data_IF_102187333921
#
_entry.id   IF_102187333921
#
_cell.length_a   1.000
_cell.length_b   1.000
_cell.length_c   1.000
_cell.angle_alpha   90.00
_cell.angle_beta   90.00
_cell.angle_gamma   90.00
#
_symmetry.space_group_name_H-M   'P 1'
#
loop_
_entity.id
_entity.type
_entity.pdbx_description
1 polymer ?
#
# COMPACT_ATOMS: atom_id res chain seq x y z
N UNK A 1 14.46 -0.61 -4.31
CA UNK A 1 15.68 -1.44 -3.65
C UNK A 1 16.14 -2.43 -4.88
N UNK A 2 17.44 -2.11 -4.94
CA UNK A 2 18.28 -3.28 -5.88
C UNK A 2 18.06 -4.13 -5.01
N UNK A 3 18.26 -5.67 -5.91
CA UNK A 3 18.58 -7.15 -5.02
C UNK A 3 19.65 -7.41 -4.78
N UNK A 4 20.86 -6.95 -4.91
CA UNK A 4 22.50 -6.34 -4.59
C UNK A 4 22.24 -5.58 -3.51
N UNK A 5 21.80 -4.67 -3.07
CA UNK A 5 21.91 -4.11 -2.11
C UNK A 5 20.97 -4.32 -1.02
N UNK A 6 20.02 -5.07 -1.24
CA UNK A 6 19.04 -6.00 -0.49
C UNK A 6 20.29 -6.87 -0.05
N UNK A 7 20.54 -7.77 -0.77
CA UNK A 7 21.81 -9.17 0.07
C UNK A 7 22.56 -8.63 1.08
N UNK A 8 23.08 -7.03 0.58
CA UNK A 8 24.48 -6.65 0.92
C UNK A 8 23.72 -5.87 2.61
N UNK A 9 22.35 -5.63 2.29
CA UNK A 9 22.04 -4.86 3.88
C UNK A 9 21.98 -6.25 4.71
N UNK A 10 21.06 -7.56 4.33
CA UNK A 10 21.07 -8.81 5.13
C UNK A 10 22.37 -9.30 5.48
N UNK A 11 23.61 -9.66 4.52
CA UNK A 11 24.70 -9.93 4.68
C UNK A 11 25.26 -8.92 5.84
N UNK A 12 25.00 -8.10 6.02
CA UNK A 12 25.29 -6.99 7.37
C UNK A 12 24.73 -6.81 8.92
N UNK A 13 23.26 -8.09 8.66
CA UNK A 13 23.02 -8.31 9.87
C UNK A 13 21.80 -7.32 9.52
N UNK A 14 21.60 -6.68 9.07
CA UNK A 14 20.30 -5.74 8.52
C UNK A 14 18.83 -6.17 8.25
N UNK A 15 17.78 -6.63 8.99
CA UNK A 15 16.49 -6.96 8.85
C UNK A 15 16.05 -6.15 7.87
N UNK A 16 15.73 -6.27 6.26
CA UNK A 16 15.25 -5.96 5.12
C UNK A 16 13.33 -6.63 5.72
N UNK A 17 12.80 -5.78 6.15
CA UNK A 17 11.40 -6.04 6.17
C UNK A 17 10.22 -4.80 5.11
N UNK A 18 8.95 -5.22 4.57
CA UNK A 18 8.70 -4.44 4.07
C UNK A 18 8.08 -3.61 4.47
N UNK A 19 7.79 -2.46 4.07
CA UNK A 19 7.29 -1.13 4.50
C UNK A 19 5.66 -2.05 5.29
N UNK A 20 5.27 -2.54 5.36
CA UNK A 20 3.67 -3.41 5.26
C UNK A 20 4.16 -3.87 6.75
N UNK A 21 5.32 -4.44 6.77
CA UNK A 21 5.56 -5.25 7.98
C UNK A 21 6.29 -4.18 9.24
N UNK A 22 6.92 -3.42 9.11
CA UNK A 22 7.64 -2.17 9.70
C UNK A 22 6.58 -1.39 10.27
N UNK A 23 5.22 -1.14 9.51
CA UNK A 23 4.15 -0.12 9.90
C UNK A 23 3.06 -1.17 10.81
N UNK A 24 3.48 -2.23 10.51
CA UNK A 24 2.31 -3.28 11.23
C UNK A 24 1.01 -3.07 10.30
N UNK A 25 0.71 -2.79 9.01
CA UNK A 25 -0.20 -2.41 8.03
C UNK A 25 -0.81 -3.90 7.90
N UNK A 26 -2.85 -3.28 8.55
CA UNK A 26 -3.04 -4.39 7.87
C UNK A 26 -3.23 -4.44 5.87
N UNK A 27 -3.84 -5.63 5.54
CA UNK A 27 -4.07 -5.64 3.60
C UNK A 27 -5.33 -4.49 3.78
N UNK A 28 -5.97 -4.08 4.33
CA UNK A 28 -7.78 -2.60 4.07
C UNK A 28 -6.56 -2.08 4.27
N UNK A 29 -5.66 -1.21 5.48
CA UNK A 29 -4.77 -0.52 5.25
C UNK A 29 -3.87 0.03 4.05
N UNK A 30 -2.87 -1.08 3.53
CA UNK A 30 -2.45 -1.16 2.52
C UNK A 30 -2.88 -0.51 1.08
N UNK A 31 -4.44 -1.22 0.60
CA UNK A 31 -5.01 -1.10 -0.15
C UNK A 31 -6.19 0.02 -0.16
N UNK A 32 -5.97 0.80 0.87
CA UNK A 32 -6.44 1.96 1.07
C UNK A 32 -5.51 3.17 0.92
N UNK A 33 -4.09 2.76 1.35
CA UNK A 33 -2.97 3.49 0.41
C UNK A 33 -2.61 3.79 -0.92
N UNK A 34 -2.86 2.37 -1.26
CA UNK A 34 -2.39 2.38 -2.95
C UNK A 34 -3.73 2.95 -3.69
N UNK A 35 -5.09 3.17 -3.48
CA UNK A 35 -6.23 4.12 -4.00
C UNK A 35 -5.34 5.62 -3.55
N UNK A 36 -5.12 6.05 -2.67
CA UNK A 36 -4.51 7.49 -2.34
C UNK A 36 -3.54 7.67 -3.47
N UNK A 37 -2.52 7.08 -3.28
CA UNK A 37 -1.53 7.19 -3.99
C UNK A 37 -1.60 7.31 -5.95
N UNK A 38 -2.92 6.01 -6.09
CA UNK A 38 -3.13 5.89 -7.73
C UNK A 38 -4.04 7.50 -8.12
N UNK A 39 -4.90 7.83 -7.10
CA UNK A 39 -5.81 8.98 -7.38
C UNK A 39 -5.18 10.16 -6.85
N UNK A 40 -3.60 10.79 -6.19
CA UNK A 40 -2.82 11.61 -6.48
C UNK A 40 -2.41 11.69 -7.29
N UNK A 41 -1.84 10.09 -8.33
CA UNK A 41 -1.07 9.93 -9.35
C UNK A 41 -2.39 10.86 -10.85
N UNK A 42 -3.03 10.19 -10.51
CA UNK A 42 -4.34 10.90 -12.08
C UNK A 42 -5.25 12.00 -11.30
N UNK A 43 -4.55 12.54 -10.43
CA UNK A 43 -5.13 13.95 -10.40
C UNK A 43 -3.48 15.26 -11.11
N UNK A 44 -2.56 14.59 -10.64
CA UNK A 44 -1.11 15.06 -11.26
C UNK A 44 -1.12 15.04 -12.92
N UNK A 45 -2.10 13.24 -13.41
CA UNK A 45 -1.91 13.49 -14.92
C UNK A 45 -2.90 14.27 -15.72
N UNK A 46 -4.40 14.78 -14.64
CA UNK A 46 -5.36 15.32 -15.39
C UNK A 46 -4.72 16.87 -15.31
N UNK A 47 -3.65 17.35 -14.71
CA UNK A 47 -3.81 18.76 -14.20
C UNK A 47 -2.41 18.87 -15.22
N UNK A 48 -1.66 17.68 -15.66
CA UNK A 48 -0.64 17.84 -16.64
C UNK A 48 -1.25 17.99 -18.16
N UNK A 49 -2.41 17.07 -18.30
CA UNK A 49 -3.33 17.10 -19.61
C UNK A 49 -3.71 18.56 -19.79
N UNK A 50 -4.51 19.47 -18.70
CA UNK A 50 -5.03 20.24 -19.17
C UNK A 50 -3.91 21.64 -19.17
N UNK A 51 -2.50 21.55 -19.25
CA UNK A 51 -1.59 22.78 -18.98
C UNK A 51 -2.08 23.37 -17.99
N UNK A 52 -2.26 23.10 -16.60
CA UNK A 52 -2.56 23.80 -15.84
C UNK A 52 -1.44 23.40 -14.84
N UNK A 53 -1.40 25.19 -14.20
CA UNK A 53 -0.32 24.82 -12.73
C UNK A 53 -0.99 24.29 -11.42
N UNK A 54 -0.43 24.47 -10.63
CA UNK A 54 -0.71 23.92 -9.17
C UNK A 54 -2.15 25.02 -8.82
N UNK A 55 -1.36 26.35 -8.74
CA UNK A 55 -2.10 27.40 -8.14
C UNK A 55 -3.40 27.42 -9.26
N UNK A 56 -3.45 26.99 -10.87
CA UNK A 56 -4.78 27.31 -11.30
C UNK A 56 -5.78 25.80 -11.31
N UNK A 57 -5.05 24.78 -10.62
CA UNK A 57 -6.09 23.52 -10.26
C UNK A 57 -6.50 23.85 -8.86
N UNK A 58 -5.99 24.79 -8.10
CA UNK A 58 -6.32 25.12 -6.72
C UNK A 58 -7.66 26.39 -6.85
N UNK A 59 -7.39 26.98 -7.58
CA UNK A 59 -8.79 27.90 -7.75
C UNK A 59 -9.90 27.00 -8.49
N UNK A 60 -9.82 25.86 -9.09
CA UNK A 60 -10.75 25.61 -9.90
C UNK A 60 -11.48 24.34 -8.93
N UNK A 61 -10.67 23.87 -8.13
CA UNK A 61 -11.30 23.30 -6.77
C UNK A 61 -11.29 23.54 -5.50
N UNK A 62 -11.03 24.93 -5.52
CA UNK A 62 -11.87 25.63 -4.34
C UNK A 62 -10.37 25.41 -3.10
N UNK A 63 -9.24 24.92 -3.53
CA UNK A 63 -8.26 25.22 -2.66
C UNK A 63 -6.97 25.78 -2.54
N UNK A 64 -6.00 25.76 -2.02
CA UNK A 64 -5.01 26.37 -2.06
C UNK A 64 -4.00 25.39 -2.67
N UNK A 65 -3.23 26.17 -3.49
CA UNK A 65 -1.43 25.68 -4.11
C UNK A 65 -0.99 24.54 -3.03
N UNK A 66 -0.29 25.07 -2.08
CA UNK A 66 -0.04 24.22 -1.31
C UNK A 66 -0.78 22.51 -0.73
N UNK A 67 -1.94 22.85 -0.87
CA UNK A 67 -3.08 21.43 -0.52
C UNK A 67 -2.79 20.92 -1.65
N UNK A 68 -3.09 21.22 -2.81
CA UNK A 68 -2.74 20.97 -4.36
C UNK A 68 -1.77 19.88 -4.31
N UNK A 69 -0.56 20.64 -3.93
CA UNK A 69 0.86 20.20 -3.98
C UNK A 69 1.35 19.12 -3.02
N UNK A 70 0.29 19.38 -1.99
CA UNK A 70 0.33 17.77 -0.92
C UNK A 70 -0.46 16.48 -1.55
N UNK A 71 -2.14 16.77 -2.20
CA UNK A 71 -2.86 15.94 -2.95
C UNK A 71 -1.55 15.38 -4.33
N UNK A 72 -0.80 15.84 -4.79
CA UNK A 72 -0.06 15.22 -5.88
C UNK A 72 0.73 14.52 -5.28
N UNK A 73 1.21 15.29 -4.15
CA UNK A 73 2.62 14.31 -3.52
C UNK A 73 2.02 13.14 -2.76
N UNK A 74 1.02 12.54 -2.41
CA UNK A 74 0.41 11.60 -1.50
C UNK A 74 0.58 11.90 -0.58
N UNK A 75 0.58 12.68 0.08
CA UNK A 75 0.74 13.13 1.30
C UNK A 75 -0.36 12.59 2.19
N UNK A 76 0.43 11.69 3.47
CA UNK A 76 -0.89 11.12 3.72
C UNK A 76 -2.01 11.82 4.81
N UNK A 77 -1.57 13.03 5.12
CA UNK A 77 -2.58 13.98 5.49
C UNK A 77 -3.93 14.05 4.49
N UNK A 78 -3.35 13.85 3.26
CA UNK A 78 -4.91 14.04 2.30
C UNK A 78 -5.74 13.36 2.67
N UNK A 79 -6.90 13.45 2.46
CA UNK A 79 -7.90 12.59 2.31
C UNK A 79 -8.67 12.02 1.14
N UNK A 80 -9.18 10.58 1.19
CA UNK A 80 -10.11 10.51 0.47
C UNK A 80 -11.05 10.96 -1.16
N UNK A 81 -12.20 11.98 0.13
CA UNK A 81 -12.75 12.74 -0.51
C UNK A 81 -12.40 13.74 -1.07
N UNK A 82 -11.50 14.57 -0.52
CA UNK A 82 -10.60 15.95 -1.35
C UNK A 82 -10.04 15.07 -2.54
N UNK A 83 -9.21 14.20 -2.57
CA UNK A 83 -8.70 13.34 -4.12
C UNK A 83 -9.66 13.31 -5.18
N UNK A 84 -10.94 12.69 -4.88
CA UNK A 84 -11.91 12.53 -5.33
C UNK A 84 -12.80 13.72 -5.85
N UNK A 85 -13.32 14.42 -4.76
CA UNK A 85 -13.71 15.60 -5.14
C UNK A 85 -13.00 16.85 -5.93
N UNK A 86 -11.81 16.87 -6.02
CA UNK A 86 -10.54 17.68 -6.35
C UNK A 86 -11.04 16.92 -8.32
N UNK A 87 -10.96 15.70 -8.08
CA UNK A 87 -10.52 14.93 -9.66
C UNK A 87 -11.80 15.23 -10.60
N UNK A 88 -13.06 15.10 -9.75
CA UNK A 88 -14.35 15.77 -10.02
C UNK A 88 -14.63 16.92 -10.99
N UNK A 89 -13.89 18.23 -9.68
CA UNK A 89 -14.25 19.35 -9.94
C UNK A 89 -13.20 20.03 -11.39
N UNK A 90 -12.09 18.85 -11.52
CA UNK A 90 -11.48 19.19 -12.83
C UNK A 90 -12.19 18.52 -13.79
N UNK A 91 -12.89 17.73 -13.85
CA UNK A 91 -14.05 17.04 -14.96
C UNK A 91 -13.34 15.19 -15.25
N UNK A 92 -12.62 15.22 -14.34
CA UNK A 92 -12.78 13.55 -14.34
C UNK A 92 -14.32 13.20 -14.14
N UNK A 93 -14.60 12.43 -15.22
CA UNK A 93 -15.66 11.54 -15.22
C UNK A 93 -15.74 10.38 -13.87
N UNK A 94 -16.86 10.27 -13.01
CA UNK A 94 -16.69 9.49 -11.79
C UNK A 94 -16.20 8.00 -12.53
N UNK A 95 -16.41 7.02 -13.41
CA UNK A 95 -15.88 5.90 -14.02
C UNK A 95 -14.54 6.00 -14.03
N UNK A 96 -14.25 7.02 -13.98
CA UNK A 96 -12.06 6.97 -14.69
C UNK A 96 -12.28 6.91 -13.07
N UNK A 97 -12.41 7.94 -12.01
CA UNK A 97 -12.25 7.63 -10.51
C UNK A 97 -12.34 6.55 -10.27
N UNK A 98 -13.56 5.46 -10.55
CA UNK A 98 -13.78 4.13 -10.29
C UNK A 98 -12.96 2.92 -10.77
N UNK A 99 -12.41 2.78 -12.10
CA UNK A 99 -11.27 2.58 -13.07
C UNK A 99 -9.85 2.32 -12.02
N UNK A 100 -9.80 4.11 -11.62
CA UNK A 100 -8.27 4.34 -10.90
C UNK A 100 -8.49 3.62 -9.40
N UNK A 101 -9.29 3.05 -8.73
CA UNK A 101 -9.27 2.75 -8.14
C UNK A 101 -9.05 1.16 -7.98
N UNK A 102 -9.88 0.47 -8.69
CA UNK A 102 -10.22 -0.74 -8.79
C UNK A 102 -8.39 -1.47 -9.67
N UNK A 103 -7.96 -0.38 -10.49
CA UNK A 103 -6.82 -0.80 -11.10
C UNK A 103 -5.82 -0.79 -10.24
N UNK A 104 -5.57 0.35 -9.02
CA UNK A 104 -4.92 0.30 -8.33
C UNK A 104 -4.94 -0.99 -6.68
N UNK A 105 -6.46 -1.14 -6.55
CA UNK A 105 -6.35 -2.87 -5.98
C UNK A 105 -5.88 -4.07 -7.00
N UNK A 106 -6.13 -3.78 -7.58
CA UNK A 106 -6.26 -5.26 -8.61
C UNK A 106 -4.28 -5.06 -8.90
N UNK A 107 -3.37 -4.26 -8.97
CA UNK A 107 -2.09 -4.22 -8.92
C UNK A 107 -1.50 -4.36 -7.02
N UNK A 108 -2.34 -4.17 -6.68
CA UNK A 108 -1.81 -4.13 -4.99
C UNK A 108 -2.29 -5.55 -4.35
N UNK A 109 -2.92 -5.97 -5.19
CA UNK A 109 -3.12 -7.73 -4.76
C UNK A 109 -2.23 -8.68 -5.24
N UNK A 110 -1.97 -8.10 -6.70
CA UNK A 110 -0.55 -8.97 -7.59
C UNK A 110 0.61 -8.88 -7.22
N UNK A 111 1.03 -7.79 -6.15
CA UNK A 111 2.30 -7.61 -5.71
C UNK A 111 2.05 -8.22 -4.27
N UNK A 112 1.22 -8.33 -3.87
CA UNK A 112 0.86 -9.35 -2.53
C UNK A 112 0.90 -10.41 -2.74
N UNK A 113 0.45 -10.97 -3.63
CA UNK A 113 0.83 -12.45 -4.17
C UNK A 113 1.81 -12.99 -4.61
N UNK A 114 2.68 -12.04 -4.70
CA UNK A 114 3.74 -12.50 -5.33
C UNK A 114 4.83 -12.54 -4.29
N UNK A 115 4.46 -11.77 -2.91
CA UNK A 115 5.62 -11.34 -2.30
C UNK A 115 5.14 -12.28 -0.50
N UNK A 116 4.62 -13.82 -0.94
CA UNK A 116 3.99 -14.27 0.25
C UNK A 116 4.89 -15.30 0.44
N UNK A 117 5.73 -14.90 1.21
CA UNK A 117 7.00 -16.25 1.82
C UNK A 117 5.84 -17.71 1.51
N UNK A 118 7.01 -19.18 1.18
CA UNK A 118 6.08 -20.13 1.41
C UNK A 118 6.04 -20.48 3.09
N UNK A 119 4.69 -20.79 3.10
CA UNK A 119 3.91 -21.26 4.29
C UNK A 119 4.96 -22.18 4.83
N UNK A 120 6.05 -21.59 6.55
CA UNK A 120 6.73 -22.83 6.72
C UNK A 120 5.92 -23.75 7.25
N UNK A 121 5.67 -25.04 6.71
CA UNK A 121 5.23 -26.09 7.18
C UNK A 121 5.45 -26.14 8.37
N UNK A 122 4.74 -25.88 9.47
CA UNK A 122 5.14 -26.43 10.62
C UNK A 122 4.68 -27.97 10.96
N UNK A 123 5.79 -28.02 10.55
CA UNK A 123 5.79 -30.22 11.37
C UNK A 123 5.36 -30.00 12.36
N UNK A 124 4.13 -30.73 12.36
CA UNK A 124 3.42 -31.34 13.35
C UNK A 124 4.95 -32.60 14.18
N UNK A 125 5.44 -31.70 14.95
CA UNK A 125 6.45 -33.41 15.89
C UNK A 125 5.05 -33.99 16.57
N UNK A 126 4.72 -34.98 16.11
CA UNK A 126 4.16 -35.63 17.25
C UNK A 126 4.88 -36.07 18.36
N UNK A 127 4.90 -35.45 19.48
CA UNK A 127 5.31 -35.82 20.68
C UNK A 127 4.52 -37.40 21.13
N UNK A 128 5.77 -38.24 20.75
CA UNK A 128 5.22 -39.49 21.35
C UNK A 128 5.13 -39.68 22.98
N UNK A 129 4.08 -39.66 23.38
CA UNK A 129 4.36 -39.42 24.66
C UNK A 129 4.94 -40.83 25.07
N UNK A 130 6.00 -40.85 25.66
CA UNK A 130 6.61 -41.81 26.78
C UNK A 130 5.62 -41.63 28.16
N UNK A 131 4.88 -42.45 28.22
CA UNK A 131 4.18 -42.44 29.62
C UNK A 131 5.10 -43.60 29.96
N UNK A 132 5.11 -43.20 31.61
CA UNK A 132 6.01 -43.88 32.35
C UNK A 132 5.07 -45.18 33.19
N UNK A 133 5.74 -46.12 32.56
CA UNK A 133 5.11 -47.51 33.08
C UNK A 133 5.71 -47.89 34.72
N UNK A 134 4.68 -47.73 35.41
CA UNK A 134 4.46 -48.16 36.89
C UNK A 134 4.51 -49.58 36.59
N UNK A 135 5.54 -50.16 37.35
CA UNK A 135 5.71 -51.66 37.63
C UNK A 135 5.41 -51.29 39.42
N UNK A 136 4.25 -51.59 39.73
CA UNK A 136 4.10 -52.00 41.11
C UNK A 136 4.30 -53.19 41.63
N UNK A 137 5.50 -53.64 41.87
CA UNK A 137 6.11 -54.70 42.89
C UNK A 137 4.93 -54.38 44.58
N UNK A 138 4.44 -55.36 44.57
CA UNK A 138 3.39 -55.77 45.93
C UNK A 138 5.14 -56.33 46.69
#
# INVERSE_FOLDING_TARGET
MNERTRKRLEAAGARVTTVKEFLDLSDADMAFIEMKIALAKKLREYRQAADLTQEQVAKRVGSSQSRVAKMEAGDPAVTMDLLVGSLLRLGAKPRVVAETIETAILAASSAAKAAKPPRKRVSRRTRAGNGPAHAKTA
#
